data_IF_037416387140
#
_entry.id   IF_037416387140
#
_cell.length_a   1.000
_cell.length_b   1.000
_cell.length_c   1.000
_cell.angle_alpha   90.00
_cell.angle_beta   90.00
_cell.angle_gamma   90.00
#
_symmetry.space_group_name_H-M   'P 1'
#
loop_
_entity.id
_entity.type
_entity.pdbx_description
1 polymer ?
#
# COMPACT_ATOMS: atom_id res chain seq x y z
N UNK A 1 -21.29 -9.18 1.91
CA UNK A 1 -20.25 -8.60 0.44
C UNK A 1 -20.95 -7.25 0.12
N UNK A 2 -20.55 -5.90 0.01
CA UNK A 2 -21.28 -5.17 -0.22
C UNK A 2 -21.34 -5.40 -2.05
N UNK A 3 -22.50 -4.61 -2.60
CA UNK A 3 -22.59 -4.63 -4.07
C UNK A 3 -21.40 -4.45 -4.77
N UNK A 4 -21.04 -3.24 -4.77
CA UNK A 4 -19.70 -2.47 -5.34
C UNK A 4 -18.59 -3.05 -5.48
N UNK A 5 -18.72 -4.47 -4.58
CA UNK A 5 -17.12 -5.20 -4.23
C UNK A 5 -17.13 -6.27 -5.16
N UNK A 6 -18.65 -6.88 -5.67
CA UNK A 6 -18.68 -7.73 -6.52
C UNK A 6 -18.69 -7.26 -8.39
N UNK A 7 -19.19 -6.05 -8.36
CA UNK A 7 -19.25 -5.22 -9.24
C UNK A 7 -17.80 -4.79 -9.68
N UNK A 8 -16.73 -4.29 -8.82
CA UNK A 8 -15.47 -4.19 -8.80
C UNK A 8 -14.23 -5.34 -9.62
N UNK A 9 -14.76 -6.71 -8.77
CA UNK A 9 -14.18 -7.48 -9.11
C UNK A 9 -14.20 -8.37 -10.35
N UNK A 10 -15.66 -8.08 -10.97
CA UNK A 10 -15.96 -8.27 -12.47
C UNK A 10 -15.81 -7.09 -13.37
N UNK A 11 -15.21 -6.09 -13.02
CA UNK A 11 -15.45 -5.04 -13.90
C UNK A 11 -13.54 -4.77 -14.41
N UNK A 12 -13.08 -5.04 -12.71
CA UNK A 12 -11.70 -5.52 -13.79
C UNK A 12 -11.19 -6.58 -13.27
N UNK A 13 -12.19 -8.19 -13.36
CA UNK A 13 -11.66 -9.26 -13.85
C UNK A 13 -10.77 -9.79 -12.42
N UNK A 14 -10.62 -9.69 -11.31
CA UNK A 14 -9.79 -9.88 -10.44
C UNK A 14 -9.88 -10.76 -10.06
N UNK A 15 -9.39 -11.95 -9.21
CA UNK A 15 -9.08 -13.46 -8.35
C UNK A 15 -8.35 -12.69 -7.02
N UNK A 16 -9.56 -12.03 -6.04
CA UNK A 16 -9.29 -12.24 -4.10
C UNK A 16 -8.22 -13.37 -4.14
N UNK A 17 -7.34 -13.45 -3.19
CA UNK A 17 -6.22 -14.10 -2.59
C UNK A 17 -6.20 -13.30 -1.15
N UNK A 18 -6.18 -13.93 -0.46
CA UNK A 18 -6.14 -13.55 1.02
C UNK A 18 -5.21 -14.20 1.58
N UNK A 19 -4.35 -15.66 1.05
CA UNK A 19 -3.99 -16.31 1.63
C UNK A 19 -2.28 -15.38 2.05
N UNK A 20 -2.12 -14.82 1.55
CA UNK A 20 -0.37 -13.89 2.04
C UNK A 20 -0.86 -12.53 2.88
N UNK A 21 -0.35 -12.20 3.81
CA UNK A 21 -0.42 -10.49 4.12
C UNK A 21 0.81 -10.02 3.41
N UNK A 22 0.64 -8.69 2.21
CA UNK A 22 1.62 -8.43 1.81
C UNK A 22 1.55 -6.67 2.58
N UNK A 23 1.89 -6.66 2.69
CA UNK A 23 2.43 -5.42 3.73
C UNK A 23 2.91 -4.54 3.44
N UNK A 24 2.60 -3.17 3.09
CA UNK A 24 3.11 -2.10 2.91
C UNK A 24 3.50 -0.73 3.60
N UNK A 25 5.16 -1.17 3.99
CA UNK A 25 4.95 -0.07 5.01
C UNK A 25 5.58 1.79 4.53
N UNK A 26 4.43 2.75 4.72
CA UNK A 26 5.22 3.74 4.30
C UNK A 26 5.34 5.07 5.76
N UNK A 27 6.17 6.55 5.75
CA UNK A 27 6.67 6.73 6.67
C UNK A 27 5.16 7.18 7.44
N UNK A 28 4.81 8.04 7.06
CA UNK A 28 4.00 9.02 7.88
C UNK A 28 2.51 9.11 7.18
N UNK A 29 1.48 10.00 7.35
CA UNK A 29 0.01 10.07 7.03
C UNK A 29 0.36 11.39 6.26
N UNK A 30 -0.49 11.63 5.44
CA UNK A 30 -0.86 12.77 4.49
C UNK A 30 -0.79 14.13 5.49
N UNK A 31 0.15 15.05 5.74
CA UNK A 31 0.28 16.03 6.33
C UNK A 31 -0.79 17.58 5.63
N UNK A 32 -1.38 17.15 4.23
CA UNK A 32 -2.23 18.21 3.74
C UNK A 32 -3.25 18.25 4.33
N UNK A 33 -4.12 19.06 3.58
CA UNK A 33 -5.67 19.02 3.81
C UNK A 33 -6.22 19.69 2.52
N UNK A 34 -7.44 18.94 2.31
CA UNK A 34 -7.94 19.93 1.50
C UNK A 34 -9.34 20.76 1.70
N UNK A 35 -8.98 22.44 1.82
CA UNK A 35 -9.42 23.35 2.24
C UNK A 35 -9.96 23.05 4.10
N UNK A 36 -11.00 22.14 4.62
CA UNK A 36 -10.53 22.15 6.19
C UNK A 36 -10.62 20.73 6.41
N UNK A 37 -10.99 19.94 5.11
CA UNK A 37 -10.76 18.11 5.50
C UNK A 37 -9.24 17.65 5.36
N UNK A 38 -8.91 16.73 6.61
CA UNK A 38 -7.72 16.62 6.68
C UNK A 38 -7.28 15.74 4.80
N UNK A 39 -6.48 15.34 4.46
CA UNK A 39 -6.11 14.38 2.75
C UNK A 39 -6.26 13.33 3.65
N UNK A 40 -5.54 12.88 4.84
CA UNK A 40 -5.28 11.67 5.70
C UNK A 40 -6.43 10.68 5.67
N UNK A 41 -6.47 9.70 4.98
CA UNK A 41 -7.59 8.60 5.59
C UNK A 41 -7.49 8.13 7.05
N UNK A 42 -8.54 8.60 7.75
CA UNK A 42 -8.79 8.37 9.15
C UNK A 42 -9.23 6.77 8.86
N UNK A 43 -8.92 6.27 10.38
CA UNK A 43 -9.23 4.26 10.81
C UNK A 43 -10.05 4.27 11.11
N UNK A 44 -10.98 5.15 11.43
CA UNK A 44 -12.50 5.21 12.34
C UNK A 44 -13.51 4.74 11.25
N UNK A 45 -14.01 3.83 12.15
CA UNK A 45 -15.10 3.13 11.82
C UNK A 45 -14.36 1.43 10.68
N UNK A 46 -13.16 1.76 10.96
CA UNK A 46 -12.42 0.49 10.18
C UNK A 46 -13.02 -1.03 10.60
N UNK A 47 -13.23 -1.70 9.28
CA UNK A 47 -13.07 -3.19 9.90
C UNK A 47 -11.69 -4.09 10.18
N UNK A 48 -10.87 -3.50 9.68
CA UNK A 48 -9.48 -3.84 10.01
C UNK A 48 -8.91 -3.32 10.87
N UNK A 49 -8.67 -4.32 11.95
CA UNK A 49 -8.54 -4.18 13.68
C UNK A 49 -7.15 -2.82 13.37
N UNK A 50 -5.98 -3.39 12.64
CA UNK A 50 -4.74 -2.22 12.50
C UNK A 50 -5.37 -0.62 12.18
N UNK A 51 -6.00 -0.63 11.18
CA UNK A 51 -6.54 0.85 11.07
C UNK A 51 -7.49 1.45 11.89
N UNK A 52 -8.21 0.56 12.84
CA UNK A 52 -9.16 0.71 13.55
C UNK A 52 -8.23 1.82 14.83
N UNK A 53 -7.22 0.99 15.16
CA UNK A 53 -5.98 1.09 16.48
C UNK A 53 -4.85 1.96 16.16
N UNK A 54 -4.64 2.32 15.22
CA UNK A 54 -3.57 3.62 14.36
C UNK A 54 -4.25 4.81 13.68
N UNK A 55 -5.84 4.66 13.84
CA UNK A 55 -6.20 5.22 13.46
C UNK A 55 -5.99 6.35 11.72
N UNK A 56 -5.16 5.02 10.88
CA UNK A 56 -5.09 5.61 9.79
C UNK A 56 -4.65 4.71 8.33
N UNK A 57 -4.73 5.12 7.28
CA UNK A 57 -4.57 4.31 6.26
C UNK A 57 -3.13 4.80 5.40
N UNK A 58 -2.23 3.85 5.02
CA UNK A 58 -0.70 4.91 4.38
C UNK A 58 -1.27 4.65 2.75
N UNK A 59 -0.30 5.70 2.22
CA UNK A 59 -0.52 5.83 0.77
C UNK A 59 -2.00 6.13 0.17
N UNK A 60 -3.24 6.25 0.74
CA UNK A 60 -4.71 6.59 0.15
C UNK A 60 -4.40 8.07 0.79
N UNK A 61 -5.50 8.78 -0.28
CA UNK A 61 -6.26 9.67 0.44
C UNK A 61 -7.29 10.09 0.56
N UNK A 62 -8.17 10.81 1.64
CA UNK A 62 -9.43 10.68 1.91
C UNK A 62 -10.11 11.10 0.80
N UNK A 63 -9.91 11.90 -0.60
CA UNK A 63 -10.83 12.10 -1.47
C UNK A 63 -10.16 11.60 -2.83
N UNK A 64 -10.91 10.69 -3.88
CA UNK A 64 -10.18 10.23 -5.03
C UNK A 64 -9.83 11.25 -5.98
N UNK A 65 -10.74 12.01 -6.07
CA UNK A 65 -10.28 13.23 -7.01
C UNK A 65 -9.16 14.26 -6.51
N UNK A 66 -8.27 13.88 -6.11
CA UNK A 66 -7.11 14.81 -5.32
C UNK A 66 -5.94 13.12 -5.29
N UNK A 67 -5.30 12.89 -6.39
CA UNK A 67 -3.86 12.08 -6.54
C UNK A 67 -2.72 12.69 -5.97
N UNK A 68 -2.64 12.31 -5.05
CA UNK A 68 -0.97 12.04 -4.40
C UNK A 68 -0.33 10.98 -5.11
N UNK A 69 0.84 11.71 -5.13
CA UNK A 69 2.05 10.48 -5.98
C UNK A 69 1.93 9.03 -5.08
N UNK A 70 2.17 8.67 -3.80
CA UNK A 70 1.78 8.18 -3.39
C UNK A 70 0.93 6.91 -3.39
N UNK A 71 -0.36 7.86 -3.65
CA UNK A 71 -1.69 7.17 -4.33
C UNK A 71 -1.51 6.50 -5.19
N UNK A 72 -0.88 7.64 -6.47
CA UNK A 72 -0.62 6.71 -7.73
C UNK A 72 0.26 5.60 -7.85
N UNK A 73 0.90 5.43 -7.17
CA UNK A 73 2.01 4.14 -7.01
C UNK A 73 1.51 3.17 -6.41
N UNK A 74 1.07 2.84 -5.26
CA UNK A 74 0.69 1.95 -4.90
C UNK A 74 -0.58 1.43 -5.78
N UNK A 75 -1.16 2.25 -6.17
CA UNK A 75 -2.57 1.75 -7.22
C UNK A 75 -1.78 0.95 -8.21
N UNK A 76 -1.03 1.88 -9.09
CA UNK A 76 -0.13 1.02 -10.12
C UNK A 76 0.94 0.01 -9.60
N UNK A 77 1.37 -0.30 -8.75
CA UNK A 77 1.80 -1.33 -8.59
C UNK A 77 1.03 -2.66 -7.74
N UNK A 78 -0.20 -2.24 -7.04
CA UNK A 78 -0.99 -3.24 -6.88
C UNK A 78 -2.02 -3.70 -8.18
N UNK A 79 -2.12 -2.91 -8.90
CA UNK A 79 -2.94 -2.82 -10.60
C UNK A 79 -1.57 -3.34 -11.29
N UNK A 80 -0.50 -3.76 -11.44
CA UNK A 80 0.64 -4.10 -12.20
C UNK A 80 1.01 -3.19 -13.38
N UNK A 81 0.60 -1.89 -13.39
CA UNK A 81 0.79 -0.72 -13.89
C UNK A 81 -0.19 0.59 -13.80
N UNK A 82 0.23 1.69 -14.62
CA UNK A 82 -0.22 3.02 -14.20
C UNK A 82 -1.42 3.34 -15.04
N UNK A 83 -1.45 2.62 -16.02
CA UNK A 83 -2.81 3.16 -16.73
C UNK A 83 -4.39 2.39 -15.91
N UNK A 84 -4.12 1.04 -15.14
CA UNK A 84 -4.72 0.16 -14.63
C UNK A 84 -4.81 1.25 -13.17
N UNK A 85 -4.48 1.43 -12.77
CA UNK A 85 -4.55 2.40 -11.22
C UNK A 85 -5.15 3.14 -11.44
N UNK A 86 -4.72 4.50 -12.30
CA UNK A 86 -5.53 5.51 -12.62
C UNK A 86 -6.76 4.84 -12.80
N UNK A 87 -7.07 3.79 -14.13
CA UNK A 87 -8.78 3.37 -13.82
C UNK A 87 -9.74 3.14 -12.72
N UNK A 88 -8.63 2.31 -11.86
CA UNK A 88 -9.44 1.95 -10.76
C UNK A 88 -9.62 3.17 -9.51
N UNK A 89 -8.86 4.20 -9.60
CA UNK A 89 -9.53 5.54 -8.88
C UNK A 89 -10.23 5.79 -9.10
N UNK A 90 -9.97 5.84 -10.82
CA UNK A 90 -11.29 7.03 -11.18
C UNK A 90 -12.95 6.40 -11.55
N UNK A 91 -12.68 5.01 -11.32
CA UNK A 91 -14.00 3.68 -10.41
C UNK A 91 -14.41 3.90 -9.45
N UNK A 92 -13.38 4.00 -8.69
CA UNK A 92 -13.72 4.13 -7.05
C UNK A 92 -14.39 5.63 -7.13
N UNK A 93 -14.25 6.62 -7.23
CA UNK A 93 -14.56 8.29 -7.50
C UNK A 93 -15.54 8.16 -7.63
N UNK A 94 -15.94 7.96 -9.01
CA UNK A 94 -17.14 7.51 -9.77
C UNK A 94 -18.69 6.91 -9.15
N UNK A 95 -18.34 5.78 -8.63
CA UNK A 95 -18.92 4.81 -7.57
C UNK A 95 -18.98 5.30 -6.12
N UNK A 96 -18.18 6.69 -5.21
CA UNK A 96 -18.53 7.08 -4.65
C UNK A 96 -18.16 5.99 -3.73
N UNK A 97 -17.19 5.22 -3.60
CA UNK A 97 -16.33 3.98 -2.54
C UNK A 97 -15.68 5.12 -1.60
N UNK A 98 -15.90 4.86 -0.43
CA UNK A 98 -14.88 5.74 0.61
C UNK A 98 -13.56 5.16 0.72
N UNK A 99 -12.34 5.64 0.94
CA UNK A 99 -10.89 4.97 0.62
C UNK A 99 -10.74 4.30 1.68
N UNK A 100 -11.10 4.42 3.06
CA UNK A 100 -11.25 3.30 4.19
C UNK A 100 -12.03 2.26 3.65
N UNK A 101 -13.06 2.02 3.22
CA UNK A 101 -13.78 1.26 2.66
C UNK A 101 -13.08 0.12 1.70
N UNK A 102 -12.11 0.85 0.90
CA UNK A 102 -11.46 -0.07 -0.40
C UNK A 102 -10.06 -0.39 0.07
N UNK A 103 -9.25 0.25 1.30
CA UNK A 103 -8.09 -0.31 2.31
C UNK A 103 -8.70 -1.49 3.18
N UNK A 104 -9.92 -1.55 3.85
CA UNK A 104 -10.78 -2.98 4.28
C UNK A 104 -11.06 -3.78 3.06
N UNK A 105 -11.38 -3.56 2.33
CA UNK A 105 -11.64 -4.56 1.17
C UNK A 105 -10.59 -5.19 0.83
N UNK A 106 -9.41 -4.53 0.74
CA UNK A 106 -7.85 -4.67 0.04
C UNK A 106 -7.65 -5.85 1.34
N UNK A 107 -7.75 -5.49 2.14
CA UNK A 107 -7.13 -6.51 3.00
C UNK A 107 -7.95 -7.68 3.47
N UNK A 108 -9.47 -7.42 3.28
CA UNK A 108 -10.12 -8.99 3.53
C UNK A 108 -9.95 -9.85 2.22
N UNK A 109 -9.88 -9.49 0.92
CA UNK A 109 -9.98 -10.28 0.00
C UNK A 109 -9.03 -10.37 -0.56
N UNK A 110 -7.67 -9.45 -0.90
CA UNK A 110 -6.57 -9.65 -1.45
C UNK A 110 -5.06 -9.74 -0.19
N UNK A 111 -5.60 -9.65 1.14
CA UNK A 111 -4.34 -9.99 2.25
C UNK A 111 -3.24 -8.05 1.94
N UNK A 112 -3.62 -7.24 1.63
CA UNK A 112 -3.03 -5.82 1.43
C UNK A 112 -3.67 -5.07 2.60
N UNK A 113 -2.45 -5.19 3.38
CA UNK A 113 -2.30 -3.75 4.44
C UNK A 113 -1.89 -2.67 4.00
N UNK A 114 -2.07 -1.34 4.63
CA UNK A 114 -1.40 -0.06 4.18
C UNK A 114 -1.06 0.87 5.35
N UNK A 115 0.16 0.48 6.12
CA UNK A 115 0.35 0.82 7.04
C UNK A 115 1.32 2.16 7.30
N UNK A 116 1.24 2.69 8.14
CA UNK A 116 2.29 4.23 8.29
C UNK A 116 3.67 3.53 9.72
N UNK A 117 4.61 3.86 9.49
CA UNK A 117 5.79 3.41 10.35
C UNK A 117 5.49 4.80 11.57
N UNK A 118 4.88 5.80 11.71
CA UNK A 118 4.68 7.06 12.25
C UNK A 118 3.21 7.31 12.72
N UNK A 119 2.29 7.65 13.49
CA UNK A 119 0.99 8.46 13.50
C UNK A 119 1.10 9.22 14.51
N UNK A 120 0.11 10.16 14.53
CA UNK A 120 -0.03 10.48 16.01
C UNK A 120 0.55 9.94 17.09
N UNK A 121 -0.03 9.16 17.18
CA UNK A 121 0.12 8.42 18.85
C UNK A 121 2.15 7.70 18.42
N UNK A 122 2.78 8.43 17.94
CA UNK A 122 4.02 8.11 17.79
C UNK A 122 4.45 6.81 16.92
N UNK A 123 5.22 6.28 17.30
CA UNK A 123 6.07 5.40 16.41
C UNK A 123 5.74 3.94 16.36
N UNK A 124 5.17 3.43 15.27
CA UNK A 124 4.60 2.10 15.04
C UNK A 124 5.25 1.17 15.15
N UNK A 125 6.83 0.65 15.00
CA UNK A 125 7.85 -0.22 15.05
C UNK A 125 7.05 -1.89 15.80
N UNK A 126 6.66 -1.45 17.17
CA UNK A 126 6.21 -2.73 18.26
C UNK A 126 5.43 -3.30 17.71
N UNK A 127 4.42 -2.38 17.48
CA UNK A 127 2.91 -2.87 16.85
C UNK A 127 2.92 -3.76 15.52
N UNK A 128 3.65 -3.17 14.59
CA UNK A 128 4.07 -3.82 13.32
C UNK A 128 5.20 -5.16 13.32
N UNK A 129 6.09 -5.05 14.31
CA UNK A 129 6.53 -6.33 14.79
C UNK A 129 5.71 -7.23 15.31
N UNK A 130 4.66 -7.08 16.10
CA UNK A 130 3.53 -7.78 16.80
C UNK A 130 3.05 -8.25 15.70
N UNK A 131 2.31 -7.58 14.99
CA UNK A 131 1.99 -8.09 13.66
C UNK A 131 2.45 -8.97 13.04
N UNK A 132 3.24 -8.98 12.99
CA UNK A 132 4.37 -9.69 11.86
C UNK A 132 4.72 -11.03 12.67
N UNK A 133 4.61 -10.61 13.90
CA UNK A 133 4.94 -12.49 14.72
C UNK A 133 3.63 -13.01 15.07
N UNK A 134 2.31 -12.25 15.15
CA UNK A 134 1.18 -13.24 15.39
C UNK A 134 0.05 -13.66 14.03
N UNK A 135 0.61 -13.17 12.71
CA UNK A 135 -0.13 -13.46 12.05
C UNK A 135 0.35 -14.33 11.27
N UNK A 136 -1.00 -15.49 10.80
CA UNK A 136 -0.81 -16.62 10.64
C UNK A 136 -0.57 -17.34 8.99
N UNK A 137 -0.50 -16.36 8.17
CA UNK A 137 -0.48 -16.37 7.21
C UNK A 137 1.40 -15.69 6.26
N UNK A 138 1.48 -16.42 5.34
CA UNK A 138 3.07 -15.66 5.01
C UNK A 138 2.86 -14.50 4.53
N UNK A 139 3.65 -13.38 4.97
CA UNK A 139 4.14 -12.13 4.96
C UNK A 139 5.07 -11.62 3.97
N UNK A 140 4.98 -11.11 3.00
CA UNK A 140 5.66 -10.05 2.22
C UNK A 140 5.54 -8.54 2.45
N UNK A 141 6.68 -8.22 3.06
CA UNK A 141 6.62 -6.72 3.68
C UNK A 141 7.30 -5.45 2.49
N UNK A 142 7.05 -4.23 2.60
CA UNK A 142 7.58 -3.66 1.30
C UNK A 142 7.56 -2.43 1.96
N UNK A 143 8.41 -1.83 2.20
CA UNK A 143 8.92 -0.62 2.85
C UNK A 143 9.30 0.97 1.36
N UNK A 144 8.06 1.74 1.57
CA UNK A 144 7.69 2.93 0.78
C UNK A 144 9.08 3.83 1.27
N UNK A 145 10.64 3.75 0.74
CA UNK A 145 11.17 4.70 1.31
C UNK A 145 12.22 4.41 2.49
N UNK A 146 13.96 4.42 2.74
CA UNK A 146 14.71 4.25 3.45
C UNK A 146 14.24 4.97 5.04
N UNK A 147 13.27 5.67 5.33
CA UNK A 147 13.04 5.88 6.40
C UNK A 147 11.85 5.03 6.95
N UNK A 148 10.94 5.28 5.92
CA UNK A 148 10.43 3.63 6.37
C UNK A 148 10.86 2.42 7.23
N UNK A 149 11.93 1.86 6.78
CA UNK A 149 12.43 0.88 6.94
C UNK A 149 13.58 0.83 7.70
N UNK A 150 14.23 2.42 8.20
CA UNK A 150 15.14 2.69 8.80
C UNK A 150 15.02 2.26 10.61
N UNK A 151 15.87 1.27 11.51
CA UNK A 151 15.89 0.69 12.29
C UNK A 151 14.67 -0.11 12.39
N UNK A 152 13.70 -0.93 11.87
CA UNK A 152 13.04 -1.36 12.05
C UNK A 152 12.94 -2.81 11.77
N UNK A 153 14.47 -3.37 11.48
CA UNK A 153 15.04 -5.03 11.90
C UNK A 153 15.46 -4.49 13.19
N UNK A 154 15.15 -5.25 14.14
CA UNK A 154 16.25 -5.75 15.20
C UNK A 154 15.90 -7.67 15.49
N UNK A 155 16.27 -7.98 16.48
CA UNK A 155 16.32 -9.43 17.10
C UNK A 155 15.12 -9.38 17.29
N UNK A 156 13.84 -8.78 17.72
CA UNK A 156 12.48 -9.13 17.61
C UNK A 156 11.80 -9.44 16.52
N UNK A 157 12.12 -8.69 15.00
CA UNK A 157 12.01 -8.76 14.42
C UNK A 157 11.56 -10.46 13.42
N UNK A 158 10.31 -10.94 13.52
CA UNK A 158 10.96 -12.46 12.64
C UNK A 158 11.02 -12.14 11.51
N UNK A 159 11.79 -12.84 10.83
CA UNK A 159 12.30 -13.63 9.64
C UNK A 159 11.41 -13.59 8.24
N UNK A 160 11.11 -12.37 7.76
CA UNK A 160 10.12 -12.62 6.89
C UNK A 160 10.64 -11.46 5.19
N UNK A 161 10.16 -12.31 4.10
CA UNK A 161 10.49 -11.51 2.80
C UNK A 161 10.25 -10.11 3.26
N UNK A 162 11.41 -9.03 2.66
CA UNK A 162 11.27 -7.54 2.80
C UNK A 162 11.91 -6.55 1.19
N UNK A 163 11.07 -6.23 0.79
CA UNK A 163 11.80 -4.81 -0.12
C UNK A 163 12.15 -3.08 0.48
N UNK A 164 13.27 -2.71 0.09
CA UNK A 164 12.57 -1.41 0.46
C UNK A 164 12.66 -0.73 -0.99
N UNK A 165 11.54 0.13 -1.40
CA UNK A 165 11.59 0.75 -2.49
C UNK A 165 11.80 2.33 -2.51
N UNK A 166 12.46 3.41 -3.29
CA UNK A 166 12.41 4.65 -3.26
C UNK A 166 10.90 5.35 -2.76
N UNK A 167 11.04 6.40 -1.92
CA UNK A 167 10.12 7.34 -1.30
C UNK A 167 9.15 7.92 -2.83
N UNK A 168 7.71 7.37 -2.73
CA UNK A 168 6.77 8.39 -3.91
C UNK A 168 6.82 9.81 -4.15
N UNK A 169 7.33 10.40 -2.97
CA UNK A 169 7.43 11.92 -2.76
C UNK A 169 9.08 12.39 -2.75
N UNK A 170 10.02 11.51 -3.36
CA UNK A 170 11.48 12.03 -3.15
C UNK A 170 11.36 13.32 -3.93
N UNK A 171 11.76 14.52 -2.95
CA UNK A 171 11.53 15.80 -3.50
C UNK A 171 12.87 16.12 -5.03
N UNK A 172 13.51 14.93 -5.01
CA UNK A 172 14.46 15.01 -6.62
C UNK A 172 14.36 13.96 -7.90
N UNK A 173 13.09 13.86 -8.12
CA UNK A 173 12.18 13.16 -9.28
C UNK A 173 12.44 13.80 -10.19
N UNK A 174 13.47 15.03 -10.49
CA UNK A 174 13.59 15.82 -11.14
C UNK A 174 15.41 15.13 -11.99
N UNK A 175 15.63 14.11 -11.33
CA UNK A 175 17.15 13.32 -11.60
C UNK A 175 16.65 12.60 -12.82
N UNK A 176 17.37 11.73 -13.34
CA UNK A 176 17.01 10.59 -14.38
C UNK A 176 16.97 9.63 -13.56
N UNK A 177 18.11 9.33 -12.74
CA UNK A 177 18.07 8.10 -11.92
C UNK A 177 17.01 8.02 -10.99
N UNK A 178 16.24 8.79 -10.17
CA UNK A 178 14.91 8.93 -9.56
C UNK A 178 13.66 8.60 -10.57
N UNK A 179 13.82 9.07 -11.31
CA UNK A 179 13.10 8.81 -12.45
C UNK A 179 12.82 7.43 -12.97
N UNK A 180 13.87 6.98 -13.23
CA UNK A 180 14.11 5.28 -14.02
C UNK A 180 13.51 4.18 -12.53
N UNK A 181 14.09 4.96 -11.16
CA UNK A 181 13.74 3.83 -9.77
C UNK A 181 12.35 4.08 -9.64
N UNK A 182 11.52 5.11 -10.10
CA UNK A 182 10.14 5.36 -9.64
C UNK A 182 9.73 4.11 -11.20
N UNK A 183 10.24 4.43 -12.19
CA UNK A 183 9.32 3.30 -12.80
C UNK A 183 9.84 2.09 -12.71
N UNK A 184 11.05 1.53 -12.42
CA UNK A 184 11.19 0.17 -12.40
C UNK A 184 10.48 -0.36 -10.60
N UNK A 185 10.29 0.47 -9.47
CA UNK A 185 9.88 -0.33 -8.55
C UNK A 185 8.35 -0.13 -8.49
N UNK A 186 8.00 1.12 -8.60
CA UNK A 186 6.15 1.26 -8.67
C UNK A 186 5.19 0.83 -9.78
N UNK A 187 6.08 1.74 -11.23
CA UNK A 187 5.53 1.31 -12.22
C UNK A 187 5.27 0.09 -12.77
N UNK A 188 6.50 -0.84 -13.18
CA UNK A 188 6.91 -1.25 -13.80
C UNK A 188 7.06 -2.58 -13.13
N UNK A 189 7.32 -2.63 -11.33
CA UNK A 189 7.25 -3.71 -10.60
C UNK A 189 8.34 -4.87 -10.75
N UNK A 190 9.50 -5.12 -11.61
CA UNK A 190 10.25 -5.33 -12.00
C UNK A 190 11.29 -6.70 -10.91
N UNK A 191 11.51 -6.08 -9.72
CA UNK A 191 12.29 -6.51 -8.69
C UNK A 191 13.08 -5.67 -9.27
N UNK A 192 14.03 -5.25 -10.47
CA UNK A 192 15.26 -5.08 -10.66
C UNK A 192 16.33 -4.09 -10.15
N UNK A 193 15.40 -2.66 -9.14
CA UNK A 193 15.97 -1.89 -8.84
C UNK A 193 15.74 -1.57 -6.92
N UNK A 194 14.98 -2.48 -6.76
CA UNK A 194 15.32 -2.12 -4.93
C UNK A 194 16.05 -1.91 -4.57
N UNK A 195 16.08 -0.63 -3.47
CA UNK A 195 17.00 -0.43 -2.77
C UNK A 195 17.75 -1.10 -2.19
N UNK A 196 16.91 -1.94 -1.37
CA UNK A 196 17.24 -2.77 -0.74
C UNK A 196 16.16 -4.18 -0.35
N UNK A 197 16.54 -5.45 -0.38
CA UNK A 197 15.54 -6.48 -0.51
C UNK A 197 16.34 -7.61 0.53
N UNK A 198 15.37 -8.43 1.19
CA UNK A 198 15.74 -9.84 1.94
C UNK A 198 15.62 -10.88 0.93
N UNK A 199 15.80 -12.42 1.36
CA UNK A 199 15.85 -13.47 0.60
C UNK A 199 13.99 -13.55 0.12
N UNK A 200 13.67 -14.49 -0.76
CA UNK A 200 12.32 -14.71 -1.17
C UNK A 200 11.39 -13.16 -1.73
N UNK A 201 11.52 -12.24 -1.55
CA UNK A 201 10.72 -11.05 -1.60
C UNK A 201 10.79 -10.71 -3.22
N UNK A 202 9.35 -10.70 -3.44
CA UNK A 202 9.39 -10.39 -4.94
C UNK A 202 7.90 -9.48 -4.86
N UNK A 203 7.81 -8.17 -5.51
CA UNK A 203 6.94 -7.00 -5.87
C UNK A 203 5.96 -7.47 -6.54
N UNK A 204 6.03 -8.27 -7.15
CA UNK A 204 4.93 -9.97 -8.02
C UNK A 204 3.94 -9.71 -6.65
N UNK A 205 4.26 -10.18 -5.58
CA UNK A 205 3.13 -10.84 -4.58
C UNK A 205 2.74 -9.69 -4.35
N UNK A 206 2.63 -8.33 -4.70
CA UNK A 206 2.27 -7.23 -4.40
C UNK A 206 0.74 -6.68 -5.52
N UNK A 207 0.89 -7.62 -6.81
CA UNK A 207 0.37 -7.05 -8.21
C UNK A 207 -1.29 -7.78 -8.03
N UNK A 208 -2.23 -7.75 -7.04
CA UNK A 208 -3.15 -8.47 -6.58
C UNK A 208 -4.51 -7.97 -7.30
N UNK A 209 -4.58 -6.63 -7.76
CA UNK A 209 -5.37 -5.76 -8.89
C UNK A 209 -5.02 -6.19 -9.93
N UNK A 210 -4.05 -7.08 -10.87
CA UNK A 210 -3.67 -6.84 -12.39
C UNK A 210 -4.54 -8.16 -12.83
N UNK A 211 -5.12 -8.44 -14.08
CA UNK A 211 -5.97 -9.15 -14.45
C UNK A 211 -5.07 -10.88 -14.08
N UNK A 212 -6.43 -11.39 -14.14
CA UNK A 212 -5.89 -13.18 -13.70
C UNK A 212 -4.97 -13.92 -15.19
N UNK A 213 -5.12 -12.84 -16.06
CA UNK A 213 -4.65 -13.50 -17.38
C UNK A 213 -3.00 -12.94 -17.57
N UNK A 214 -2.84 -12.52 -16.68
CA UNK A 214 -1.08 -11.63 -16.54
C UNK A 214 -0.38 -12.17 -15.83
N UNK A 215 0.10 -13.62 -15.39
CA UNK A 215 0.97 -14.35 -14.48
C UNK A 215 2.21 -14.54 -15.11
#
# INVERSE_FOLDING_TARGET
>A
MPHWQQDFIWHFRLRPDSSRLRLVVARAPYAHRLGTRPLAVSGQGATTPYYRETDNVAMLVADWARMETGMEVILSLLAGGPQRGWAIAAWLAKHRIAPLAFADYLYAHFGVLLANRRTRDGDQKARLQLLLSTEPRPVSLLFAGDEACQDFFDEQTPAVPFGVAIHPGSADLGLERDAGLMLHHWYRADDQALLRSGPDFSLRHFRVLAPADHG
#
